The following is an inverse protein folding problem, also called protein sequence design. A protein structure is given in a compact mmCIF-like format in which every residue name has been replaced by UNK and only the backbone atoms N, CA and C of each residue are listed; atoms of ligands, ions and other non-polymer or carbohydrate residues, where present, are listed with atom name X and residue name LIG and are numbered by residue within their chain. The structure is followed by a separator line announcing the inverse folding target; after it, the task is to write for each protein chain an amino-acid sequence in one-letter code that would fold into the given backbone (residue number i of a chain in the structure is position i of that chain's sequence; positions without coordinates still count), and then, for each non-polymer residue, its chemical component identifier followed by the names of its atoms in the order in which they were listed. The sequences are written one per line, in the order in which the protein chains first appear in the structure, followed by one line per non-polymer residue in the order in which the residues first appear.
data_IF_888977658751
#
_entry.id   IF_888977658751
#
_cell.length_a   1.000
_cell.length_b   1.000
_cell.length_c   1.000
_cell.angle_alpha   90.00
_cell.angle_beta   90.00
_cell.angle_gamma   90.00
#
_symmetry.space_group_name_H-M   'P 1'
#
loop_
_entity.id
_entity.type
_entity.pdbx_description
1 polymer ?
#
# COMPACT_ATOMS: atom_id res chain seq x y z
N UNK A 1 -17.78 39.23 -16.71
CA UNK A 1 -18.23 38.04 -16.66
C UNK A 1 -18.41 37.41 -15.04
N UNK A 2 -18.41 36.92 -14.41
CA UNK A 2 -17.92 36.36 -12.90
C UNK A 2 -18.02 34.90 -13.68
N UNK A 3 -18.90 34.77 -14.45
CA UNK A 3 -19.01 33.11 -14.71
C UNK A 3 -17.96 32.65 -15.66
N UNK A 4 -17.27 33.16 -16.22
CA UNK A 4 -16.05 33.13 -16.76
C UNK A 4 -15.11 33.26 -15.83
N UNK A 5 -14.80 34.20 -15.04
CA UNK A 5 -13.61 33.96 -13.95
C UNK A 5 -14.38 33.33 -12.77
N UNK A 6 -15.38 32.61 -12.72
CA UNK A 6 -15.53 31.89 -11.25
C UNK A 6 -14.71 31.38 -11.27
N UNK A 7 -14.40 30.97 -9.97
CA UNK A 7 -13.40 30.33 -9.32
C UNK A 7 -13.56 28.44 -9.22
N UNK A 8 -12.83 27.63 -9.95
CA UNK A 8 -13.03 26.08 -10.22
C UNK A 8 -13.38 25.88 -9.05
N UNK A 9 -14.12 24.78 -9.22
CA UNK A 9 -15.23 24.58 -7.72
C UNK A 9 -13.32 23.56 -7.15
N UNK A 10 -13.48 23.51 -5.56
CA UNK A 10 -12.28 23.22 -4.96
C UNK A 10 -11.70 21.65 -5.47
N UNK A 11 -13.46 20.86 -6.04
CA UNK A 11 -13.38 19.71 -6.50
C UNK A 11 -12.07 19.70 -7.92
N UNK A 12 -12.46 20.58 -8.98
CA UNK A 12 -12.00 20.61 -9.97
C UNK A 12 -10.20 21.09 -9.71
N UNK A 13 -10.02 22.21 -8.76
CA UNK A 13 -9.18 22.50 -8.13
C UNK A 13 -8.08 21.12 -7.78
N UNK A 14 -8.80 20.55 -6.91
CA UNK A 14 -8.18 19.26 -6.27
C UNK A 14 -7.33 18.28 -7.07
N UNK A 15 -8.58 18.09 -8.28
CA UNK A 15 -7.94 17.39 -9.82
C UNK A 15 -7.21 17.31 -10.14
N UNK A 16 -7.08 18.46 -11.08
CA UNK A 16 -6.14 19.42 -11.58
C UNK A 16 -4.71 19.39 -10.58
N UNK A 17 -4.79 19.55 -9.47
CA UNK A 17 -3.13 19.34 -8.72
C UNK A 17 -2.63 17.87 -8.89
N UNK A 18 -3.80 16.52 -8.53
CA UNK A 18 -3.71 15.65 -8.46
C UNK A 18 -2.76 14.87 -10.16
N UNK A 19 -3.68 15.74 -11.00
CA UNK A 19 -3.12 14.84 -12.48
C UNK A 19 -1.55 15.63 -12.46
N UNK A 20 -1.65 17.10 -12.52
CA UNK A 20 -0.31 17.63 -12.29
C UNK A 20 0.53 17.20 -11.76
N UNK A 21 0.31 16.35 -10.41
CA UNK A 21 1.67 15.64 -9.49
C UNK A 21 1.94 14.55 -10.04
N UNK A 22 0.67 13.36 -10.16
CA UNK A 22 0.69 12.63 -11.47
C UNK A 22 1.99 12.57 -12.13
N UNK A 23 1.83 13.69 -13.37
CA UNK A 23 2.54 13.33 -14.31
C UNK A 23 3.72 13.79 -13.99
N UNK A 24 4.10 14.69 -12.87
CA UNK A 24 5.52 15.26 -12.48
C UNK A 24 6.30 14.26 -11.56
N UNK A 25 5.12 13.28 -11.58
CA UNK A 25 6.09 12.20 -10.39
C UNK A 25 6.09 11.05 -11.41
N UNK A 26 6.32 11.08 -12.97
CA UNK A 26 6.47 10.04 -13.47
C UNK A 26 5.16 9.42 -13.95
N UNK A 27 3.93 9.54 -12.92
CA UNK A 27 2.87 8.12 -13.23
C UNK A 27 2.20 8.43 -14.47
N UNK A 28 2.75 7.63 -15.18
CA UNK A 28 1.43 7.91 -16.34
C UNK A 28 0.05 7.57 -16.39
N UNK A 29 -0.63 8.08 -16.92
CA UNK A 29 -2.28 7.69 -16.76
C UNK A 29 -2.87 7.06 -18.00
N UNK A 30 -2.16 5.70 -17.68
CA UNK A 30 -2.43 4.26 -18.13
C UNK A 30 -3.50 3.48 -18.13
N UNK A 31 -4.05 2.45 -18.82
CA UNK A 31 -4.79 1.92 -18.10
C UNK A 31 -3.84 0.42 -17.86
N UNK A 32 -3.81 -0.52 -16.56
CA UNK A 32 -3.49 -1.62 -16.22
C UNK A 32 -4.16 -2.10 -16.99
N UNK A 33 -2.97 -3.21 -17.80
CA UNK A 33 -2.83 -4.61 -18.59
C UNK A 33 -3.41 -5.00 -18.04
N UNK A 34 -3.73 -6.49 -18.07
CA UNK A 34 -4.64 -7.47 -17.87
C UNK A 34 -3.42 -8.10 -17.59
N UNK A 35 -2.23 -8.46 -17.78
CA UNK A 35 -1.13 -9.23 -17.14
C UNK A 35 -0.68 -8.34 -15.81
N UNK A 36 -0.52 -6.83 -15.79
CA UNK A 36 -0.08 -5.99 -14.76
C UNK A 36 -1.55 -6.50 -14.05
N UNK A 37 -2.62 -6.85 -14.32
CA UNK A 37 -3.89 -6.80 -13.44
C UNK A 37 -3.41 -8.25 -12.58
N UNK A 38 -3.26 -9.35 -12.92
CA UNK A 38 -3.10 -10.48 -13.07
C UNK A 38 -1.96 -10.54 -11.90
N UNK A 39 -0.46 -9.83 -12.31
CA UNK A 39 0.45 -9.91 -11.41
C UNK A 39 0.52 -8.78 -10.12
N UNK A 40 -0.69 -7.52 -9.78
CA UNK A 40 -1.01 -7.27 -9.05
C UNK A 40 -1.94 -8.09 -7.86
N UNK A 41 -2.42 -8.84 -8.82
CA UNK A 41 -3.35 -9.61 -7.63
C UNK A 41 -2.65 -10.90 -6.77
N UNK A 42 -1.70 -11.40 -7.58
CA UNK A 42 -0.74 -12.40 -7.22
C UNK A 42 0.02 -11.61 -6.04
N UNK A 43 0.62 -10.47 -6.10
CA UNK A 43 1.18 -10.16 -4.96
C UNK A 43 0.44 -9.80 -3.98
N UNK A 44 -0.36 -9.35 -4.09
CA UNK A 44 -1.45 -9.20 -2.83
C UNK A 44 -2.10 -10.43 -2.36
N UNK A 45 -2.04 -11.90 -3.00
CA UNK A 45 -2.24 -12.83 -2.55
C UNK A 45 -1.21 -12.86 -1.33
N UNK A 46 -0.02 -13.28 -2.09
CA UNK A 46 1.15 -13.61 -1.58
C UNK A 46 1.29 -12.67 -0.57
N UNK A 47 1.33 -11.35 -0.21
CA UNK A 47 1.03 -10.70 1.09
C UNK A 47 0.24 -10.95 2.04
N UNK A 48 -0.98 -12.04 1.33
CA UNK A 48 -1.93 -11.81 2.59
C UNK A 48 -1.29 -13.03 3.19
N UNK A 49 -0.90 -14.16 2.16
CA UNK A 49 -0.21 -15.51 3.08
C UNK A 49 0.77 -14.91 4.03
N UNK A 50 1.31 -14.47 3.66
CA UNK A 50 2.82 -14.19 4.41
C UNK A 50 2.26 -13.53 5.97
N UNK A 51 0.98 -12.49 5.95
CA UNK A 51 0.46 -11.84 6.98
C UNK A 51 -0.28 -12.86 7.97
N UNK A 52 -1.56 -13.76 6.89
CA UNK A 52 -1.69 -14.57 8.16
C UNK A 52 -0.74 -15.73 8.47
N UNK A 53 0.38 -16.00 8.13
CA UNK A 53 1.70 -17.06 8.76
C UNK A 53 1.73 -16.50 9.56
N UNK A 54 2.04 -15.08 9.50
CA UNK A 54 2.93 -14.28 10.62
C UNK A 54 1.69 -13.94 11.52
N UNK A 55 0.47 -14.03 11.68
CA UNK A 55 -0.27 -13.52 12.87
C UNK A 55 -0.49 -14.72 13.19
N UNK A 56 -0.69 -15.95 12.81
CA UNK A 56 -0.42 -17.32 13.66
C UNK A 56 0.82 -17.82 14.83
N UNK A 57 2.01 -17.31 13.38
CA UNK A 57 3.18 -17.00 14.64
C UNK A 57 2.96 -16.19 15.93
N UNK A 58 2.33 -14.99 15.58
CA UNK A 58 2.21 -14.14 16.59
C UNK A 58 1.36 -14.74 18.00
N UNK A 59 0.37 -15.55 17.31
CA UNK A 59 -0.67 -15.47 18.46
C UNK A 59 0.17 -16.41 19.26
N UNK A 60 1.00 -17.89 18.92
CA UNK A 60 1.72 -18.65 19.51
C UNK A 60 2.42 -18.14 20.31
N UNK A 61 3.41 -17.13 20.13
CA UNK A 61 4.61 -16.67 21.26
C UNK A 61 3.67 -16.00 21.70
N UNK A 62 2.94 -14.92 21.42
CA UNK A 62 1.97 -14.07 22.71
C UNK A 62 1.39 -14.99 24.17
N UNK A 63 1.27 -16.18 23.42
CA UNK A 63 0.29 -17.17 24.64
C UNK A 63 1.41 -17.67 25.65
N UNK A 64 2.97 -17.86 25.15
CA UNK A 64 4.13 -18.05 25.67
C UNK A 64 4.90 -17.40 26.52
N UNK A 65 4.53 -15.80 25.92
CA UNK A 65 4.83 -14.43 27.06
C UNK A 65 4.34 -14.84 28.16
N UNK A 66 6.33 -14.82 28.61
CA UNK A 66 6.50 -15.29 30.95
C UNK A 66 6.13 -13.68 31.33
N UNK A 67 5.96 -12.32 30.34
CA UNK A 67 5.72 -11.34 31.68
C UNK A 67 5.27 -9.93 30.21
N UNK A 68 4.80 -9.05 30.81
CA UNK A 68 4.18 -7.99 30.20
C UNK A 68 5.44 -7.27 29.41
N UNK A 69 6.48 -7.25 30.04
CA UNK A 69 8.08 -6.91 29.19
C UNK A 69 7.79 -7.41 27.77
N UNK A 70 8.16 -8.55 27.78
CA UNK A 70 8.07 -10.24 26.67
C UNK A 70 7.27 -9.77 25.90
N UNK A 71 6.01 -9.28 26.54
CA UNK A 71 4.52 -9.41 25.29
C UNK A 71 4.59 -8.08 24.90
N UNK A 72 4.99 -7.07 25.07
CA UNK A 72 5.19 -5.72 24.30
C UNK A 72 6.30 -5.70 23.64
N UNK A 73 7.24 -6.78 23.72
CA UNK A 73 8.45 -6.45 22.54
C UNK A 73 7.74 -7.62 21.29
N UNK A 74 6.82 -8.10 21.61
CA UNK A 74 6.53 -9.52 20.42
C UNK A 74 5.13 -8.62 19.49
N UNK A 75 4.76 -8.17 20.63
CA UNK A 75 3.73 -6.90 19.76
C UNK A 75 4.79 -5.79 19.21
N UNK A 76 5.68 -5.43 19.39
CA UNK A 76 6.61 -4.23 18.36
C UNK A 76 7.28 -4.92 17.29
N UNK A 77 7.91 -6.34 17.55
CA UNK A 77 7.79 -7.42 16.53
C UNK A 77 6.84 -7.79 15.92
N UNK A 78 5.73 -7.93 16.01
CA UNK A 78 4.35 -8.17 15.16
C UNK A 78 4.50 -7.09 14.27
N UNK A 79 3.54 -5.77 14.95
CA UNK A 79 3.66 -4.80 14.09
C UNK A 79 4.87 -4.33 13.32
N UNK A 80 6.07 -4.33 13.23
CA UNK A 80 7.53 -3.69 12.80
C UNK A 80 7.20 -4.88 11.18
N UNK A 81 6.89 -6.23 11.18
CA UNK A 81 6.63 -7.08 10.41
C UNK A 81 5.51 -6.64 9.49
N UNK A 82 4.42 -6.93 10.11
CA UNK A 82 3.53 -6.33 8.87
C UNK A 82 3.50 -5.56 8.50
N UNK A 83 4.11 -3.80 9.05
CA UNK A 83 4.66 -2.65 8.44
C UNK A 83 5.43 -3.49 6.82
N UNK A 84 6.71 -3.94 7.15
CA UNK A 84 7.23 -4.40 5.96
C UNK A 84 6.60 -5.35 4.99
N UNK A 85 5.79 -6.24 5.61
CA UNK A 85 5.24 -6.73 4.57
C UNK A 85 4.02 -6.40 3.64
N UNK A 86 3.47 -4.96 4.26
CA UNK A 86 2.37 -4.29 3.54
C UNK A 86 3.31 -3.60 2.63
N UNK A 87 4.47 -2.95 3.03
CA UNK A 87 5.48 -1.86 2.67
C UNK A 87 6.25 -2.98 1.21
N UNK A 88 6.51 -3.99 1.20
CA UNK A 88 7.02 -5.18 0.16
C UNK A 88 6.03 -5.26 -1.07
N UNK A 89 4.40 -5.25 -0.61
CA UNK A 89 3.52 -5.39 -1.60
C UNK A 89 2.97 -4.57 -2.12
N UNK A 90 3.27 -3.24 -1.14
CA UNK A 90 3.01 -1.75 -1.99
C UNK A 90 3.94 -1.59 -3.15
N UNK A 91 5.41 -1.88 -2.82
CA UNK A 91 6.51 -1.54 -3.63
C UNK A 91 6.90 -2.51 -5.09
N UNK A 92 6.08 -3.50 -4.64
CA UNK A 92 6.16 -4.58 -5.66
C UNK A 92 4.71 -3.82 -7.01
N UNK A 93 4.12 -3.45 -6.39
CA UNK A 93 2.62 -3.12 -7.29
C UNK A 93 2.55 -1.88 -7.42
N UNK A 94 3.59 -1.35 -7.23
CA UNK A 94 4.08 0.25 -7.81
C UNK A 94 5.35 -0.26 -8.80
N UNK A 95 6.02 -1.01 -8.86
CA UNK A 95 7.27 -1.29 -9.58
C UNK A 95 5.91 -2.35 -11.11
N UNK A 96 5.27 -3.33 -10.52
CA UNK A 96 4.25 -3.57 -11.51
C UNK A 96 3.83 -2.32 -12.45
N UNK A 97 2.81 -1.72 -12.05
CA UNK A 97 2.24 -0.49 -13.01
C UNK A 97 3.12 0.27 -13.05
N UNK A 98 4.59 0.39 -13.19
CA UNK A 98 5.61 1.40 -13.79
C UNK A 98 6.26 0.75 -14.87
N UNK A 99 5.81 -0.52 -15.18
CA UNK A 99 6.33 -1.66 -16.09
C UNK A 99 7.52 -2.22 -15.34
N UNK A 100 7.75 -1.97 -14.71
CA UNK A 100 8.81 -2.91 -13.75
C UNK A 100 8.62 -4.46 -13.21
N UNK A 101 9.12 -5.55 -13.92
CA UNK A 101 8.76 -6.94 -13.53
C UNK A 101 10.01 -7.47 -12.43
#
# INVERSE_FOLDING_TARGET
MADQDAPKSAYEIAMARLKKKDQEEGVVDRPVTDEQRAAIAEARKVAEARLAEREIMHRSQRARAADPEAFEKLEAEYRRDRERIASERDHKIEQIRAGNR
#
